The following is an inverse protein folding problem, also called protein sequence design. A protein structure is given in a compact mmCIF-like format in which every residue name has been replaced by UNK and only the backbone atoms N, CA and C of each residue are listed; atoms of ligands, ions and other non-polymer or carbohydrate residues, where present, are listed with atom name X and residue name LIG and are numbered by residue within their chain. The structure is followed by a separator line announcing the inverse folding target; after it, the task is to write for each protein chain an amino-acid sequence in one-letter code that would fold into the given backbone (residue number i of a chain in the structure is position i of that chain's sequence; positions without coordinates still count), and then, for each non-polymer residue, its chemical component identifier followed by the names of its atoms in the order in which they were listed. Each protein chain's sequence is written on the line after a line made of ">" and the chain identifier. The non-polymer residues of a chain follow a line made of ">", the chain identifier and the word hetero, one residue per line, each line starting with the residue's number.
data_IF_622039469289
#
_entry.id   IF_622039469289
#
_cell.length_a   1.000
_cell.length_b   1.000
_cell.length_c   1.000
_cell.angle_alpha   90.00
_cell.angle_beta   90.00
_cell.angle_gamma   90.00
#
_symmetry.space_group_name_H-M   'P 1'
#
loop_
_entity.id
_entity.type
_entity.pdbx_description
1 polymer ?
#
# COMPACT_ATOMS: atom_id res chain seq x y z
N UNK A 1 -26.16 22.57 17.26
CA UNK A 1 -26.06 21.63 17.42
C UNK A 1 -25.19 20.98 16.51
N UNK A 2 -24.10 20.29 16.94
CA UNK A 2 -22.70 20.01 15.82
C UNK A 2 -23.71 19.02 15.17
N UNK A 3 -23.67 19.07 13.62
CA UNK A 3 -24.32 17.84 12.91
C UNK A 3 -23.76 16.20 13.04
N UNK A 4 -24.47 15.34 13.64
CA UNK A 4 -23.80 14.66 13.51
C UNK A 4 -23.57 13.16 12.71
N UNK A 5 -22.17 13.65 12.02
CA UNK A 5 -21.69 12.95 10.68
C UNK A 5 -21.64 11.47 10.51
N UNK A 6 -22.29 10.82 9.96
CA UNK A 6 -22.58 9.46 9.69
C UNK A 6 -21.05 8.71 9.76
N UNK A 7 -21.29 7.74 10.92
CA UNK A 7 -19.23 7.29 10.74
C UNK A 7 -19.52 6.32 9.55
N UNK A 8 -18.05 6.19 8.68
CA UNK A 8 -17.73 5.58 7.54
C UNK A 8 -17.52 4.14 8.40
N UNK A 9 -18.20 3.13 7.52
CA UNK A 9 -17.44 1.61 8.24
C UNK A 9 -15.83 1.21 8.35
N UNK A 10 -15.29 1.14 9.58
CA UNK A 10 -13.94 1.35 9.61
C UNK A 10 -13.06 0.41 8.63
N UNK A 11 -14.07 -0.74 7.55
CA UNK A 11 -13.21 -1.63 6.63
C UNK A 11 -13.06 -0.60 5.37
N UNK A 12 -13.83 0.89 5.53
CA UNK A 12 -13.69 1.40 3.92
C UNK A 12 -12.42 2.82 4.81
N UNK A 13 -12.02 2.98 5.44
CA UNK A 13 -11.49 3.63 6.09
C UNK A 13 -9.94 3.12 6.54
N UNK A 14 -9.50 1.44 6.59
CA UNK A 14 -8.51 1.49 7.28
C UNK A 14 -7.82 0.91 5.66
N UNK A 15 -6.47 1.72 5.55
CA UNK A 15 -5.69 1.53 4.59
C UNK A 15 -4.54 0.62 3.99
N UNK A 16 -4.82 -0.16 5.37
CA UNK A 16 -4.04 -1.60 5.41
C UNK A 16 -4.18 -2.61 4.01
N UNK A 17 -5.94 -2.64 3.82
CA UNK A 17 -6.20 -3.71 2.91
C UNK A 17 -5.40 -3.52 1.37
N UNK A 18 -5.93 -1.88 0.97
CA UNK A 18 -6.15 -1.73 -0.15
C UNK A 18 -4.19 -1.76 -0.44
N UNK A 19 -3.42 -1.08 0.80
CA UNK A 19 -1.50 -1.33 0.36
C UNK A 19 -1.14 -2.55 0.01
N UNK A 20 -1.59 -3.40 0.58
CA UNK A 20 -1.77 -5.20 0.69
C UNK A 20 -1.87 -5.53 -0.63
N UNK A 21 -3.14 -5.03 -1.04
CA UNK A 21 -3.61 -5.93 -2.05
C UNK A 21 -2.52 -5.00 -3.47
N UNK A 22 -2.78 -3.28 -3.20
CA UNK A 22 -1.73 -3.09 -4.43
C UNK A 22 -0.28 -3.35 -4.67
N UNK A 23 0.14 -4.27 -3.78
CA UNK A 23 1.30 -4.29 -3.51
C UNK A 23 1.54 -5.68 -3.94
N UNK A 24 0.48 -6.81 -3.66
CA UNK A 24 0.37 -8.41 -3.62
C UNK A 24 0.09 -8.21 -5.37
N UNK A 25 -0.69 -7.35 -6.19
CA UNK A 25 -1.06 -6.98 -7.29
C UNK A 25 0.68 -6.90 -8.29
N UNK A 26 1.25 -5.91 -7.54
CA UNK A 26 2.40 -5.87 -8.48
C UNK A 26 3.50 -6.61 -8.41
N UNK A 27 3.21 -7.47 -7.17
CA UNK A 27 4.42 -8.54 -7.10
C UNK A 27 4.07 -9.79 -8.16
N UNK A 28 2.81 -10.08 -8.22
CA UNK A 28 1.90 -10.50 -9.01
C UNK A 28 2.06 -10.46 -10.34
N UNK A 29 1.80 -9.49 -10.96
CA UNK A 29 2.15 -9.03 -12.30
C UNK A 29 4.14 -9.19 -12.92
N UNK A 30 4.70 -8.86 -11.48
CA UNK A 30 6.12 -9.11 -11.63
C UNK A 30 6.53 -10.61 -12.10
N UNK A 31 6.09 -10.87 -11.20
CA UNK A 31 6.03 -13.36 -11.63
C UNK A 31 5.42 -13.16 -12.82
N UNK A 32 4.23 -12.70 -13.51
CA UNK A 32 3.58 -13.06 -14.67
C UNK A 32 4.68 -12.77 -15.72
N UNK A 33 5.02 -11.21 -15.89
CA UNK A 33 5.84 -10.43 -16.93
C UNK A 33 6.67 -11.80 -17.01
N UNK A 34 7.52 -11.75 -16.06
CA UNK A 34 9.00 -12.47 -15.87
C UNK A 34 8.68 -14.50 -16.25
N UNK A 35 7.61 -15.01 -16.12
CA UNK A 35 7.26 -16.46 -16.30
C UNK A 35 6.97 -16.57 -17.75
N UNK A 36 6.05 -15.33 -18.32
CA UNK A 36 5.94 -15.25 -19.83
C UNK A 36 7.11 -15.23 -20.84
N UNK A 37 8.37 -14.77 -20.31
CA UNK A 37 9.15 -14.93 -21.49
C UNK A 37 9.21 -13.39 -22.16
N UNK A 38 9.67 -13.24 -23.23
CA UNK A 38 10.13 -12.13 -24.10
C UNK A 38 8.78 -11.34 -24.18
N UNK A 39 7.38 -11.92 -23.60
CA UNK A 39 6.03 -11.94 -24.49
C UNK A 39 5.97 -10.11 -24.06
N UNK A 40 6.78 -9.91 -22.85
CA UNK A 40 6.32 -8.80 -21.97
C UNK A 40 7.41 -7.51 -21.80
N UNK A 41 8.73 -8.17 -22.26
CA UNK A 41 9.77 -7.81 -22.04
C UNK A 41 9.62 -6.23 -21.37
N UNK A 42 9.05 -5.60 -22.58
CA UNK A 42 8.55 -3.99 -22.42
C UNK A 42 8.07 -3.31 -21.11
N UNK A 43 7.46 -4.76 -20.46
CA UNK A 43 6.74 -4.07 -19.14
C UNK A 43 7.26 -4.28 -17.56
N UNK A 44 8.49 -5.36 -17.84
CA UNK A 44 9.52 -5.82 -16.58
C UNK A 44 9.75 -4.23 -15.73
N UNK A 45 9.98 -3.15 -16.56
CA UNK A 45 10.55 -2.02 -16.18
C UNK A 45 9.58 -1.28 -15.06
N UNK A 46 8.33 -1.26 -15.56
CA UNK A 46 7.22 -0.89 -15.24
C UNK A 46 6.45 -1.79 -14.14
N UNK A 47 6.79 -3.11 -14.29
CA UNK A 47 6.29 -3.92 -12.99
C UNK A 47 7.06 -3.96 -12.12
N UNK A 48 8.55 -3.60 -12.18
CA UNK A 48 9.27 -3.53 -10.93
C UNK A 48 9.41 -2.30 -10.31
N UNK A 49 9.22 -1.19 -10.79
CA UNK A 49 8.95 0.18 -10.50
C UNK A 49 7.54 0.20 -9.81
N UNK A 50 6.56 -0.27 -9.99
CA UNK A 50 5.21 -0.36 -9.23
C UNK A 50 5.64 -1.49 -8.16
N UNK A 51 6.52 -2.45 -8.19
CA UNK A 51 6.45 -3.33 -6.52
C UNK A 51 7.57 -2.55 -6.21
N UNK A 52 8.70 -1.47 -6.30
CA UNK A 52 9.51 -1.05 -5.73
C UNK A 52 8.75 -0.22 -4.69
N UNK A 53 7.59 1.37 -5.21
CA UNK A 53 6.80 1.92 -4.96
C UNK A 53 6.00 1.40 -3.99
N UNK A 54 5.44 0.22 -4.33
CA UNK A 54 4.48 -0.31 -3.38
C UNK A 54 5.11 -0.75 -2.13
N UNK A 55 6.33 -1.05 -2.05
CA UNK A 55 7.31 -1.99 -1.17
C UNK A 55 7.22 -0.77 -0.25
N UNK A 56 8.04 0.64 -0.97
CA UNK A 56 8.34 1.38 -0.41
C UNK A 56 7.53 2.15 0.44
N UNK A 57 6.04 2.17 -0.11
CA UNK A 57 4.37 3.04 0.12
C UNK A 57 4.36 2.37 1.82
N UNK A 58 4.24 1.00 1.36
CA UNK A 58 3.39 0.01 2.54
C UNK A 58 4.79 0.16 3.62
N UNK A 59 6.21 0.21 3.81
CA UNK A 59 7.24 0.34 4.76
C UNK A 59 7.08 1.76 5.10
N UNK A 60 7.03 2.94 4.67
CA UNK A 60 6.50 3.95 5.45
C UNK A 60 5.96 4.06 6.31
N UNK A 61 4.20 3.68 5.95
CA UNK A 61 3.11 3.23 6.46
C UNK A 61 3.33 2.04 7.67
N UNK A 62 3.79 1.18 7.18
CA UNK A 62 4.32 -0.03 8.43
C UNK A 62 5.27 0.96 9.91
N UNK A 63 6.11 2.17 9.26
CA UNK A 63 6.01 2.71 10.36
C UNK A 63 6.01 3.47 11.36
N UNK A 64 5.12 4.23 10.42
CA UNK A 64 4.31 5.26 10.75
C UNK A 64 3.46 4.87 11.59
N UNK A 65 2.39 3.89 11.18
CA UNK A 65 1.71 3.04 12.38
C UNK A 65 2.48 2.34 13.54
N UNK A 66 3.55 2.18 13.13
CA UNK A 66 4.15 1.48 14.57
C UNK A 66 4.25 2.50 15.64
N UNK A 67 4.96 3.99 14.92
CA UNK A 67 5.14 5.35 15.76
C UNK A 67 4.15 5.62 16.72
N UNK A 68 2.58 5.83 15.37
CA UNK A 68 1.43 6.40 16.00
C UNK A 68 0.74 5.13 17.52
N UNK A 69 1.38 3.97 17.36
CA UNK A 69 1.18 2.83 18.73
C UNK A 69 1.85 3.18 19.59
N UNK A 70 3.06 3.63 19.39
CA UNK A 70 3.60 3.99 20.78
C UNK A 70 4.08 5.15 21.21
N UNK A 71 2.95 6.58 20.35
CA UNK A 71 2.88 7.84 20.62
C UNK A 71 4.04 8.66 20.16
N UNK A 72 4.81 8.10 19.19
CA UNK A 72 5.91 9.04 18.66
C UNK A 72 5.29 10.46 18.25
N UNK A 73 6.19 11.38 18.73
CA UNK A 73 5.71 12.81 18.37
C UNK A 73 5.57 13.10 17.01
N UNK A 74 6.35 12.35 15.86
CA UNK A 74 6.14 12.95 14.77
C UNK A 74 5.68 11.80 13.98
N UNK A 75 4.80 10.74 14.04
CA UNK A 75 3.83 9.89 13.54
C UNK A 75 2.49 10.58 13.49
N UNK A 76 2.14 10.24 12.04
CA UNK A 76 0.93 10.80 11.53
C UNK A 76 0.02 9.80 12.33
N UNK A 77 -0.90 10.59 12.88
CA UNK A 77 -1.98 10.30 13.86
C UNK A 77 -3.62 9.88 12.82
N UNK A 78 -4.55 8.72 13.20
CA UNK A 78 -5.52 8.49 11.97
C UNK A 78 -5.28 7.51 10.99
N UNK A 79 -4.01 7.24 10.68
CA UNK A 79 -3.63 5.50 10.12
C UNK A 79 -3.76 4.71 10.61
#
# INVERSE_FOLDING_TARGET
>A
MTPKVPQIPPRLTDPRPVLAVGCALWALATVVVWVSGDRWETARPVCLMGLAVGLLGYTIFFIQRRGARRGDKGAQTGL
#
